data_IF_946913406570
#
_entry.id   IF_946913406570
#
_cell.length_a   1.000
_cell.length_b   1.000
_cell.length_c   1.000
_cell.angle_alpha   90.00
_cell.angle_beta   90.00
_cell.angle_gamma   90.00
#
_symmetry.space_group_name_H-M   'P 1'
#
loop_
_entity.id
_entity.type
_entity.pdbx_description
1 polymer ?
#
# COMPACT_ATOMS: atom_id res chain seq x y z
N UNK A 1 -3.74 -51.96 41.75
CA UNK A 1 -3.99 -50.26 41.05
C UNK A 1 -4.27 -50.52 39.66
N UNK A 2 -5.30 -50.19 39.38
CA UNK A 2 -6.04 -49.30 38.67
C UNK A 2 -7.63 -49.30 38.36
N UNK A 3 -7.82 -47.89 39.19
CA UNK A 3 -9.46 -47.42 38.66
C UNK A 3 -9.36 -46.17 38.49
N UNK A 4 -9.08 -45.26 37.40
CA UNK A 4 -9.09 -44.13 36.57
C UNK A 4 -9.07 -44.14 35.58
N UNK A 5 -9.93 -44.69 34.53
CA UNK A 5 -10.25 -44.23 33.22
C UNK A 5 -11.92 -44.53 32.89
N UNK A 6 -12.51 -43.58 33.30
CA UNK A 6 -14.16 -43.55 32.32
C UNK A 6 -15.00 -42.42 32.80
N UNK A 7 -14.79 -41.43 32.92
CA UNK A 7 -15.74 -40.60 32.75
C UNK A 7 -15.27 -39.26 32.49
N UNK A 8 -15.68 -39.36 30.89
CA UNK A 8 -15.23 -38.34 30.57
C UNK A 8 -15.52 -37.98 28.44
N UNK A 9 -17.35 -39.23 28.59
CA UNK A 9 -18.31 -39.50 27.61
C UNK A 9 -19.18 -39.32 27.56
N UNK A 10 -20.12 -38.33 28.21
CA UNK A 10 -21.44 -37.92 28.46
C UNK A 10 -21.71 -36.33 29.16
N UNK A 11 -21.03 -35.37 28.44
CA UNK A 11 -21.40 -33.96 28.73
C UNK A 11 -20.80 -33.12 27.40
N UNK A 12 -21.61 -33.60 26.52
CA UNK A 12 -21.26 -33.03 25.19
C UNK A 12 -22.29 -33.19 24.10
N UNK A 13 -23.15 -33.40 24.66
CA UNK A 13 -24.42 -33.53 23.78
C UNK A 13 -25.94 -32.80 24.36
N UNK A 14 -25.77 -31.53 24.62
CA UNK A 14 -27.19 -30.87 25.17
C UNK A 14 -26.74 -29.11 25.13
N UNK A 15 -26.38 -29.17 24.21
CA UNK A 15 -26.39 -27.32 23.63
C UNK A 15 -26.37 -27.32 21.86
N UNK A 16 -27.37 -27.70 21.29
CA UNK A 16 -27.41 -27.37 19.77
C UNK A 16 -28.45 -27.01 19.53
N UNK A 17 -29.80 -26.34 20.15
CA UNK A 17 -30.91 -25.48 20.25
C UNK A 17 -30.98 -24.60 21.38
N UNK A 18 -30.49 -23.44 20.87
CA UNK A 18 -31.03 -21.70 21.04
C UNK A 18 -30.06 -21.27 20.43
N UNK A 19 -30.75 -20.61 19.28
CA UNK A 19 -30.10 -19.12 18.54
C UNK A 19 -30.22 -19.03 17.15
N UNK A 20 -31.44 -19.42 16.82
CA UNK A 20 -32.54 -19.21 15.21
C UNK A 20 -33.46 -17.67 16.09
N UNK A 21 -32.73 -16.75 16.24
CA UNK A 21 -33.76 -15.44 16.56
C UNK A 21 -32.89 -14.22 16.06
N UNK A 22 -32.24 -13.93 15.09
CA UNK A 22 -32.19 -12.63 14.74
C UNK A 22 -32.89 -11.97 13.46
N UNK A 23 -34.18 -11.79 13.85
CA UNK A 23 -34.78 -11.17 12.72
C UNK A 23 -35.20 -9.61 12.94
N UNK A 24 -34.78 -8.82 12.35
CA UNK A 24 -35.34 -7.22 12.36
C UNK A 24 -35.02 -6.73 14.15
N UNK A 25 -34.36 -5.58 13.31
CA UNK A 25 -33.96 -4.45 13.91
C UNK A 25 -33.59 -3.28 12.99
N UNK A 26 -34.64 -2.76 12.49
CA UNK A 26 -34.26 -1.92 11.43
C UNK A 26 -33.33 -0.79 12.01
N UNK A 27 -32.34 -0.63 11.11
CA UNK A 27 -31.13 0.10 11.27
C UNK A 27 -32.07 1.31 10.52
N UNK A 28 -32.69 2.44 11.11
CA UNK A 28 -32.52 3.95 9.97
C UNK A 28 -31.48 4.37 9.96
N UNK A 29 -30.91 3.97 9.27
CA UNK A 29 -29.69 5.42 8.46
C UNK A 29 -30.34 6.54 8.12
N UNK A 30 -30.49 7.23 9.58
CA UNK A 30 -29.87 8.44 9.68
C UNK A 30 -28.82 9.09 8.91
N UNK A 31 -29.12 9.49 7.76
CA UNK A 31 -28.66 10.22 6.66
C UNK A 31 -28.46 11.38 7.53
N UNK A 32 -27.64 11.88 8.11
CA UNK A 32 -27.13 12.91 8.62
C UNK A 32 -26.34 13.69 7.36
N UNK A 33 -26.84 14.90 7.16
CA UNK A 33 -26.82 15.77 6.26
C UNK A 33 -25.75 16.35 6.63
N UNK A 34 -24.75 15.95 6.09
CA UNK A 34 -23.52 16.72 6.02
C UNK A 34 -23.81 18.17 5.89
N UNK A 35 -23.25 18.80 7.02
CA UNK A 35 -22.79 20.38 7.13
C UNK A 35 -22.44 20.77 5.44
N UNK A 36 -22.62 21.52 4.88
CA UNK A 36 -22.01 21.93 3.35
C UNK A 36 -20.86 22.43 3.61
N UNK A 37 -19.61 21.15 3.10
CA UNK A 37 -18.86 21.41 2.86
C UNK A 37 -19.08 22.92 2.62
N UNK A 38 -17.65 23.77 3.00
CA UNK A 38 -17.59 25.18 2.50
C UNK A 38 -16.41 25.20 1.30
N UNK A 39 -17.30 24.84 0.10
CA UNK A 39 -16.89 25.27 -1.31
C UNK A 39 -15.36 25.92 -1.36
N UNK A 40 -14.20 25.18 -0.79
CA UNK A 40 -12.98 25.56 -1.40
C UNK A 40 -13.50 25.79 -2.99
N UNK A 41 -13.16 27.17 -2.68
CA UNK A 41 -13.44 27.70 -4.67
C UNK A 41 -12.21 26.85 -5.34
N UNK A 42 -12.61 26.13 -6.13
CA UNK A 42 -11.88 25.62 -7.07
C UNK A 42 -11.31 26.40 -7.83
N UNK A 43 -9.80 26.43 -7.64
CA UNK A 43 -9.09 26.60 -8.87
C UNK A 43 -9.50 26.82 -10.10
N UNK A 44 -9.30 27.61 -10.80
CA UNK A 44 -10.03 27.49 -12.14
C UNK A 44 -8.95 26.13 -12.64
N UNK A 45 -9.61 24.93 -12.81
CA UNK A 45 -8.95 23.85 -13.55
C UNK A 45 -7.80 23.94 -14.59
N UNK A 46 -6.57 23.52 -14.22
CA UNK A 46 -5.20 23.71 -15.11
C UNK A 46 -5.49 23.76 -16.45
N UNK A 47 -5.58 24.51 -17.43
CA UNK A 47 -5.99 24.58 -18.57
C UNK A 47 -5.50 23.27 -19.16
N UNK A 48 -6.18 23.06 -20.00
CA UNK A 48 -6.41 22.04 -20.62
C UNK A 48 -4.98 21.65 -21.51
N UNK A 49 -4.54 20.19 -21.03
CA UNK A 49 -3.23 19.64 -21.47
C UNK A 49 -2.88 19.63 -22.94
N UNK A 50 -2.32 19.89 -23.33
CA UNK A 50 -1.91 19.54 -24.75
C UNK A 50 -1.44 18.53 -25.14
N UNK A 51 -1.56 17.38 -25.63
CA UNK A 51 -1.53 16.05 -25.99
C UNK A 51 -0.38 15.13 -24.68
N UNK A 52 -1.00 14.17 -25.06
CA UNK A 52 -1.27 12.87 -24.38
C UNK A 52 -0.02 11.91 -24.21
N UNK A 53 1.23 12.99 -24.93
CA UNK A 53 2.56 12.15 -24.38
C UNK A 53 3.19 12.16 -23.15
N UNK A 54 3.26 10.99 -22.17
CA UNK A 54 3.89 11.47 -20.67
C UNK A 54 5.18 11.44 -21.21
N UNK A 55 5.50 12.66 -19.85
CA UNK A 55 6.53 13.51 -19.68
C UNK A 55 7.89 12.68 -19.78
N UNK A 56 9.10 12.81 -20.70
CA UNK A 56 10.33 12.18 -20.53
C UNK A 56 10.54 11.47 -19.32
N UNK A 57 10.70 12.30 -18.11
CA UNK A 57 11.35 11.96 -17.16
C UNK A 57 9.91 10.82 -16.15
N UNK A 58 8.29 10.61 -16.25
CA UNK A 58 7.65 9.96 -15.76
C UNK A 58 7.78 9.10 -16.26
N UNK A 59 7.93 8.90 -17.46
CA UNK A 59 7.95 7.01 -18.25
C UNK A 59 9.08 6.74 -17.59
N UNK A 60 10.62 7.15 -17.55
CA UNK A 60 11.16 6.64 -16.90
C UNK A 60 11.43 6.72 -15.41
N UNK A 61 10.16 7.29 -14.62
CA UNK A 61 9.74 7.07 -13.05
C UNK A 61 9.30 5.63 -13.08
N UNK A 62 8.41 5.49 -14.14
CA UNK A 62 7.46 4.64 -14.00
C UNK A 62 8.09 3.08 -14.43
N UNK A 63 9.53 3.30 -15.70
CA UNK A 63 10.21 2.31 -16.03
C UNK A 63 11.10 1.96 -14.93
N UNK A 64 11.07 2.72 -13.75
CA UNK A 64 12.14 2.38 -13.12
C UNK A 64 11.40 1.91 -11.54
N UNK A 65 10.45 2.43 -11.59
CA UNK A 65 9.53 1.34 -10.25
C UNK A 65 9.00 0.28 -11.11
N UNK A 66 9.06 -0.31 -11.84
CA UNK A 66 8.67 -1.41 -12.55
C UNK A 66 9.96 -2.24 -12.64
N UNK A 67 11.21 -2.05 -12.57
CA UNK A 67 12.47 -2.51 -12.45
C UNK A 67 12.95 -2.63 -10.92
N UNK A 68 12.35 -1.89 -9.62
CA UNK A 68 12.19 -1.61 -8.53
C UNK A 68 11.53 -3.16 -7.90
N UNK A 69 9.92 -3.49 -9.06
CA UNK A 69 9.35 -4.37 -8.21
C UNK A 69 9.64 -5.24 -8.43
N UNK A 70 10.01 -6.00 -9.75
CA UNK A 70 11.00 -7.41 -10.40
C UNK A 70 11.87 -7.81 -9.60
N UNK A 71 12.89 -6.76 -9.12
CA UNK A 71 13.58 -6.89 -8.35
C UNK A 71 13.53 -7.42 -7.23
N UNK A 72 12.82 -6.95 -6.37
CA UNK A 72 11.86 -7.09 -4.95
C UNK A 72 11.02 -9.11 -5.19
N UNK A 73 10.59 -8.95 -6.53
CA UNK A 73 9.94 -10.10 -6.85
C UNK A 73 10.99 -11.71 -6.74
N UNK A 74 12.14 -10.93 -7.87
CA UNK A 74 13.32 -11.82 -7.80
C UNK A 74 14.10 -12.11 -6.55
N UNK A 75 14.40 -11.45 -5.84
CA UNK A 75 14.71 -11.63 -4.36
C UNK A 75 14.09 -12.51 -3.41
N UNK A 76 12.59 -12.23 -3.50
CA UNK A 76 11.39 -12.77 -2.69
C UNK A 76 11.43 -14.31 -3.23
N UNK A 77 11.91 -14.49 -4.79
CA UNK A 77 11.30 -15.99 -5.19
C UNK A 77 12.57 -16.92 -4.63
N UNK A 78 13.77 -16.38 -4.58
CA UNK A 78 15.43 -16.64 -4.19
C UNK A 78 15.89 -16.98 -2.92
N UNK A 79 15.22 -15.99 -2.24
CA UNK A 79 14.93 -16.08 -0.33
C UNK A 79 13.79 -16.23 0.26
N UNK A 80 12.92 -16.70 -0.23
CA UNK A 80 11.66 -16.99 0.72
C UNK A 80 10.79 -15.97 1.53
N UNK A 81 11.55 -14.64 1.53
CA UNK A 81 10.76 -13.34 1.68
C UNK A 81 11.37 -12.20 0.94
N UNK A 82 10.15 -11.13 0.97
CA UNK A 82 11.14 -9.77 0.88
C UNK A 82 12.33 -9.09 1.66
N UNK A 83 12.90 -8.49 1.21
CA UNK A 83 14.05 -7.86 2.04
C UNK A 83 13.67 -6.94 3.07
N UNK A 84 14.39 -7.02 4.41
CA UNK A 84 14.15 -5.54 5.51
C UNK A 84 14.81 -4.18 4.52
N UNK A 85 16.10 -4.14 3.61
CA UNK A 85 16.05 -2.93 3.18
C UNK A 85 16.23 -2.77 1.51
N UNK A 86 16.05 -2.21 0.76
CA UNK A 86 16.18 -2.28 -0.56
C UNK A 86 17.73 -2.36 -0.93
N UNK A 87 18.48 -1.86 0.10
CA UNK A 87 19.83 -2.36 -0.71
C UNK A 87 20.75 -3.72 -0.82
N UNK A 88 19.89 -4.68 0.02
CA UNK A 88 19.96 -6.22 -0.33
C UNK A 88 19.40 -6.36 -1.73
N UNK A 89 18.72 -5.86 -2.51
CA UNK A 89 19.10 -5.64 -4.12
C UNK A 89 20.41 -6.09 -4.91
N UNK A 90 21.19 -4.99 -4.44
CA UNK A 90 22.49 -4.56 -5.06
C UNK A 90 23.42 -5.57 -4.57
N UNK A 91 24.71 -5.51 -5.27
CA UNK A 91 24.57 -5.59 -7.15
C UNK A 91 23.65 -6.60 -7.53
N UNK A 92 23.36 -7.35 -7.22
CA UNK A 92 22.61 -8.98 -7.82
C UNK A 92 21.40 -8.82 -8.68
N UNK A 93 20.43 -8.32 -7.92
CA UNK A 93 19.11 -7.84 -8.61
C UNK A 93 18.89 -6.32 -9.60
N UNK A 94 19.76 -5.12 -9.13
CA UNK A 94 20.06 -4.29 -9.20
C UNK A 94 21.65 -3.99 -9.59
N UNK A 95 21.83 -2.96 -10.36
CA UNK A 95 23.49 -2.43 -10.49
C UNK A 95 23.09 -1.52 -9.16
N UNK A 96 22.29 -0.15 -8.88
CA UNK A 96 22.06 0.46 -7.93
C UNK A 96 20.33 0.70 -7.61
N UNK A 97 20.63 1.09 -6.90
CA UNK A 97 18.76 2.02 -6.52
C UNK A 97 19.04 3.41 -7.38
N UNK A 98 17.69 3.03 -8.14
CA UNK A 98 17.49 3.61 -9.48
C UNK A 98 16.81 5.14 -8.88
N UNK A 99 17.67 6.17 -9.33
CA UNK A 99 16.98 7.60 -8.77
C UNK A 99 16.09 8.05 -9.59
N UNK A 100 14.33 8.73 -8.98
CA UNK A 100 13.60 8.72 -9.88
C UNK A 100 13.58 10.71 -9.78
N UNK A 101 12.55 10.82 -10.47
CA UNK A 101 11.71 12.83 -10.45
C UNK A 101 10.20 12.44 -10.28
N UNK A 102 9.89 13.19 -9.58
CA UNK A 102 8.25 13.70 -9.48
C UNK A 102 8.08 15.33 -10.13
N UNK A 103 7.02 15.54 -10.38
CA UNK A 103 6.60 16.62 -10.53
C UNK A 103 7.01 17.68 -9.67
N UNK A 104 6.91 17.48 -8.40
CA UNK A 104 7.20 18.43 -7.54
C UNK A 104 8.46 18.76 -7.07
N UNK A 105 9.45 17.70 -7.51
CA UNK A 105 10.88 17.50 -6.90
C UNK A 105 11.42 17.62 -7.94
N UNK A 106 12.35 19.11 -8.41
CA UNK A 106 13.15 18.94 -9.86
C UNK A 106 14.48 18.38 -9.89
N UNK A 107 15.43 17.52 -8.80
CA UNK A 107 16.24 16.73 -8.80
C UNK A 107 15.77 15.10 -8.30
N UNK A 108 16.45 14.36 -8.76
CA UNK A 108 16.23 12.95 -8.96
C UNK A 108 16.72 12.54 -7.81
N UNK A 109 16.29 11.41 -7.03
CA UNK A 109 16.53 10.98 -5.78
C UNK A 109 16.68 9.26 -5.56
N UNK A 110 17.70 9.03 -5.24
CA UNK A 110 17.06 7.32 -4.76
C UNK A 110 17.33 7.55 -3.28
N UNK A 111 16.69 8.12 -2.85
CA UNK A 111 16.33 7.94 -1.53
C UNK A 111 15.01 7.55 -0.99
N UNK A 112 15.10 6.06 0.25
CA UNK A 112 14.34 5.38 0.30
C UNK A 112 13.56 5.83 1.59
N UNK A 113 12.33 6.12 1.64
CA UNK A 113 11.70 5.78 3.10
C UNK A 113 11.18 4.02 3.32
N UNK A 114 11.91 3.97 4.92
CA UNK A 114 11.01 3.00 5.01
C UNK A 114 10.15 3.30 6.34
N UNK A 115 9.03 2.64 5.87
CA UNK A 115 7.45 2.72 6.87
C UNK A 115 7.12 1.61 7.26
N UNK A 116 5.73 1.84 7.34
CA UNK A 116 4.29 1.61 7.59
C UNK A 116 2.99 1.84 7.78
N UNK A 117 1.85 1.58 7.20
CA UNK A 117 0.81 2.75 7.27
C UNK A 117 0.81 4.01 7.09
N UNK A 118 0.23 4.54 7.33
CA UNK A 118 -0.25 6.10 6.84
C UNK A 118 1.25 7.50 6.73
N UNK A 119 2.10 6.81 7.36
CA UNK A 119 3.29 7.78 7.53
C UNK A 119 4.20 7.49 6.64
N UNK A 120 4.25 6.39 5.86
CA UNK A 120 4.93 6.35 4.90
C UNK A 120 5.02 7.29 3.55
N UNK A 121 4.11 8.05 2.87
CA UNK A 121 4.13 9.00 2.20
C UNK A 121 4.41 10.20 2.88
N UNK A 122 5.17 11.29 2.62
CA UNK A 122 5.65 12.32 3.12
C UNK A 122 6.21 13.16 1.95
N UNK A 123 5.93 13.32 0.68
CA UNK A 123 5.72 14.26 -0.55
C UNK A 123 7.67 14.31 -0.39
N UNK A 124 8.70 13.62 -0.33
CA UNK A 124 9.89 13.75 -0.40
C UNK A 124 10.78 14.03 -1.53
N UNK A 125 9.92 12.62 -2.32
CA UNK A 125 10.98 12.05 -3.58
C UNK A 125 11.37 11.25 -3.10
N UNK A 126 11.79 10.37 -4.15
CA UNK A 126 12.42 9.35 -4.13
C UNK A 126 11.61 8.10 -3.77
N UNK A 127 12.24 7.02 -3.18
CA UNK A 127 11.03 5.32 -2.73
C UNK A 127 10.54 5.44 -1.50
N UNK A 128 9.29 5.03 -1.59
CA UNK A 128 8.70 4.47 -0.24
C UNK A 128 8.30 2.95 -0.44
N UNK A 129 9.12 2.51 0.64
CA UNK A 129 8.98 1.35 1.06
C UNK A 129 8.37 0.13 2.13
N UNK A 130 7.39 -0.68 2.26
CA UNK A 130 7.11 -1.27 3.44
C UNK A 130 7.71 -2.72 4.05
N UNK A 131 8.87 -1.35 5.28
CA UNK A 131 9.89 -3.30 5.80
C UNK A 131 9.26 -3.63 6.73
N UNK A 132 8.05 -3.16 7.37
CA UNK A 132 7.17 -4.01 8.52
C UNK A 132 6.67 -5.30 8.06
N UNK A 133 7.46 -6.16 8.57
CA UNK A 133 6.89 -7.41 8.50
C UNK A 133 5.54 -8.13 8.69
N UNK A 134 5.19 -6.68 9.50
CA UNK A 134 3.39 -7.43 10.42
C UNK A 134 2.80 -6.07 9.73
N UNK A 135 3.09 -5.61 8.78
CA UNK A 135 2.39 -4.76 7.60
C UNK A 135 1.56 -5.42 6.93
N UNK A 136 0.40 -5.60 6.07
CA UNK A 136 0.25 -6.62 5.14
C UNK A 136 0.92 -6.12 3.96
N UNK A 137 0.94 -4.95 3.39
CA UNK A 137 1.87 -4.44 2.81
C UNK A 137 3.14 -4.39 2.87
N UNK A 138 3.82 -5.32 3.65
CA UNK A 138 5.26 -5.76 3.23
C UNK A 138 5.68 -6.09 2.18
N UNK A 139 6.89 -5.27 1.54
CA UNK A 139 7.69 -5.70 0.57
C UNK A 139 6.63 -4.86 -0.91
N UNK A 140 6.27 -4.06 -0.38
CA UNK A 140 5.64 -3.18 -1.49
C UNK A 140 6.05 -1.84 -1.70
N UNK A 141 6.13 -1.48 -2.83
CA UNK A 141 7.30 -0.03 -3.29
C UNK A 141 6.33 0.72 -4.16
N UNK A 142 6.53 1.90 -3.49
CA UNK A 142 5.91 2.80 -3.98
C UNK A 142 7.02 4.39 -4.07
N UNK A 143 6.40 5.10 -5.47
CA UNK A 143 6.82 6.53 -5.04
C UNK A 143 6.38 7.47 -3.95
N UNK A 144 7.49 7.94 -3.44
CA UNK A 144 7.45 8.65 -1.61
C UNK A 144 7.18 10.46 -2.30
N UNK A 145 5.67 10.44 -3.02
CA UNK A 145 5.12 11.91 -3.72
C UNK A 145 3.37 11.59 -3.37
N UNK A 146 2.92 12.60 -2.71
CA UNK A 146 1.53 13.05 -3.25
C UNK A 146 0.59 13.73 -4.61
N UNK A 147 1.39 13.71 -5.73
CA UNK A 147 1.59 14.36 -6.49
C UNK A 147 0.55 13.26 -7.73
N UNK A 148 0.11 13.94 -8.80
CA UNK A 148 -0.11 13.18 -10.03
C UNK A 148 0.55 12.80 -11.06
N UNK A 149 0.88 11.92 -11.63
CA UNK A 149 1.48 12.15 -13.39
C UNK A 149 0.31 12.75 -14.01
N UNK A 150 0.80 12.91 -15.54
CA UNK A 150 0.05 12.95 -16.29
C UNK A 150 -1.10 12.71 -16.86
N UNK A 151 -1.56 11.55 -16.26
CA UNK A 151 -2.74 11.62 -16.53
C UNK A 151 -3.90 11.52 -15.33
N UNK A 152 -3.29 12.40 -14.07
CA UNK A 152 -3.82 12.80 -13.20
C UNK A 152 -4.22 11.33 -11.96
N UNK A 153 -3.31 10.00 -12.54
CA UNK A 153 -3.02 9.03 -11.17
C UNK A 153 -2.30 9.46 -10.11
N UNK A 154 -2.35 9.39 -9.07
CA UNK A 154 -1.73 9.62 -7.79
C UNK A 154 -0.26 8.48 -7.68
N UNK A 155 0.65 9.36 -7.62
CA UNK A 155 2.16 8.40 -7.72
C UNK A 155 2.39 7.45 -6.54
N UNK A 156 1.53 7.79 -5.46
CA UNK A 156 1.79 6.42 -3.94
C UNK A 156 0.76 5.61 -4.76
N UNK A 157 -0.39 5.78 -5.81
CA UNK A 157 -1.19 4.61 -6.38
C UNK A 157 -0.52 3.85 -7.47
N UNK A 158 0.69 4.24 -8.03
CA UNK A 158 0.39 3.60 -9.44
C UNK A 158 1.62 2.25 -8.70
#
# INVERSE_FOLDING_TARGET
MPLAKRIFGALLLLLSIAGLSYLGKGVSLRLNAAAPVSARKAGPPPASAPDSALNPWEQQTIQRLAALRYALYAYKSENGGYPDNLAALVPIYLPEIPPIKTGEKERFSAAVRYSSGDTLITNAGGWAYVNDRRDPGFGSVFINSYGRDSEGAQWFAR
#
